data_IF_487517830675
#
_entry.id   IF_487517830675
#
_cell.length_a   1.000
_cell.length_b   1.000
_cell.length_c   1.000
_cell.angle_alpha   90.00
_cell.angle_beta   90.00
_cell.angle_gamma   90.00
#
_symmetry.space_group_name_H-M   'P 1'
#
loop_
_entity.id
_entity.type
_entity.pdbx_description
1 polymer ?
#
# COMPACT_ATOMS: atom_id res chain seq x y z
N UNK A 1 -9.35 17.84 2.19
CA UNK A 1 -7.94 16.91 1.91
C UNK A 1 -8.34 15.46 2.18
N UNK A 2 -7.78 14.63 1.14
CA UNK A 2 -7.94 12.83 1.13
C UNK A 2 -6.95 12.26 2.46
N UNK A 3 -7.03 11.53 3.01
CA UNK A 3 -6.08 10.72 4.20
C UNK A 3 -5.65 9.15 3.26
N UNK A 4 -4.51 9.08 3.67
CA UNK A 4 -4.47 7.87 3.44
C UNK A 4 -3.60 7.14 4.26
N UNK A 5 -4.09 5.53 4.63
CA UNK A 5 -3.03 5.22 5.65
C UNK A 5 -2.31 3.75 5.01
N UNK A 6 -1.28 4.37 5.43
CA UNK A 6 -0.11 2.97 5.65
C UNK A 6 -0.34 2.16 6.68
N UNK A 7 -0.27 0.87 5.83
CA UNK A 7 0.02 -0.56 6.91
C UNK A 7 1.20 -0.80 6.94
N UNK A 8 1.83 -1.10 7.98
CA UNK A 8 3.64 -1.38 7.89
C UNK A 8 3.61 -2.71 8.79
N UNK A 9 4.52 -3.45 9.10
CA UNK A 9 4.55 -4.16 10.16
C UNK A 9 5.40 -3.73 11.65
N UNK A 10 4.85 -4.06 12.54
CA UNK A 10 5.54 -3.76 13.49
C UNK A 10 7.21 -3.61 13.98
N UNK A 11 7.58 -5.01 13.44
CA UNK A 11 9.17 -5.34 13.01
C UNK A 11 9.50 -5.27 11.30
N UNK A 12 10.37 -4.93 10.71
CA UNK A 12 10.94 -5.40 9.53
C UNK A 12 9.71 -5.42 8.34
N UNK A 13 9.24 -3.96 8.65
CA UNK A 13 8.39 -3.30 7.25
C UNK A 13 10.00 -2.34 6.31
N UNK A 14 9.85 -2.80 5.27
CA UNK A 14 10.55 -2.38 4.01
C UNK A 14 10.80 -1.14 3.98
N UNK A 15 11.95 -0.15 4.60
CA UNK A 15 12.17 0.75 4.88
C UNK A 15 11.92 2.02 3.23
N UNK A 16 12.10 1.59 1.95
CA UNK A 16 12.04 2.80 1.18
C UNK A 16 10.45 2.38 0.56
N UNK A 17 10.34 1.04 1.05
CA UNK A 17 8.56 1.01 0.42
C UNK A 17 7.86 2.03 1.08
N UNK A 18 8.09 2.36 2.44
CA UNK A 18 7.42 3.25 3.59
C UNK A 18 7.69 4.46 3.54
N UNK A 19 8.94 4.87 3.36
CA UNK A 19 9.60 5.95 3.11
C UNK A 19 9.50 6.89 1.77
N UNK A 20 9.80 6.01 0.68
CA UNK A 20 9.51 7.27 -0.43
C UNK A 20 7.64 7.39 -0.75
N UNK A 21 7.16 6.48 -0.50
CA UNK A 21 5.91 6.62 -0.85
C UNK A 21 5.23 7.97 0.27
N UNK A 22 5.77 7.81 1.56
CA UNK A 22 4.92 8.45 2.63
C UNK A 22 5.42 10.06 2.88
N UNK A 23 6.59 10.27 2.39
CA UNK A 23 7.03 11.25 1.78
C UNK A 23 6.65 11.96 0.83
N UNK A 24 6.61 11.63 0.20
CA UNK A 24 6.02 11.83 -1.80
C UNK A 24 4.35 12.13 -1.59
N UNK A 25 3.71 11.87 -1.27
CA UNK A 25 2.35 12.01 -0.49
C UNK A 25 1.95 13.14 0.31
N UNK A 26 3.19 12.38 1.50
CA UNK A 26 2.65 14.11 2.20
C UNK A 26 3.59 15.27 1.35
N UNK A 27 4.68 15.03 0.48
CA UNK A 27 4.68 16.70 -0.12
C UNK A 27 3.57 16.88 -1.25
N UNK A 28 2.82 16.07 -1.59
CA UNK A 28 1.75 16.35 -2.44
C UNK A 28 0.47 17.10 -1.60
N UNK A 29 0.43 17.21 -0.57
CA UNK A 29 -0.37 17.55 0.78
C UNK A 29 -1.59 16.54 1.09
N UNK A 30 -1.19 15.15 0.80
CA UNK A 30 -2.14 14.27 1.54
C UNK A 30 -1.79 14.60 3.50
N UNK A 31 -2.56 13.85 4.09
CA UNK A 31 -2.83 13.34 5.26
C UNK A 31 -2.26 12.23 5.24
N UNK A 32 -1.29 11.43 5.85
CA UNK A 32 -0.58 10.19 5.74
C UNK A 32 -0.81 9.87 7.35
N UNK A 33 -1.46 8.79 7.84
CA UNK A 33 -1.52 8.05 8.72
C UNK A 33 -1.03 6.77 8.92
N UNK A 34 -0.34 6.27 10.18
CA UNK A 34 0.30 4.37 9.98
C UNK A 34 -0.24 3.93 10.73
N UNK A 35 -0.64 2.67 10.37
CA UNK A 35 -0.94 1.56 11.35
C UNK A 35 -0.51 0.49 11.30
N UNK A 36 -0.43 -0.34 12.30
CA UNK A 36 0.44 -1.60 12.72
C UNK A 36 -0.62 -2.87 13.34
N UNK A 37 -0.17 -3.92 13.23
CA UNK A 37 -1.20 -4.86 14.00
C UNK A 37 -1.09 -4.60 15.77
N UNK A 38 0.27 -4.00 16.18
CA UNK A 38 -0.12 -3.94 18.08
C UNK A 38 0.34 -2.40 17.83
N UNK A 39 -0.09 -1.61 17.02
CA UNK A 39 -0.05 0.05 17.11
C UNK A 39 1.71 0.64 17.89
N UNK A 40 1.62 1.55 18.02
CA UNK A 40 3.01 2.21 18.89
C UNK A 40 4.12 2.21 17.88
N UNK A 41 5.81 2.06 18.47
CA UNK A 41 6.63 1.82 17.64
C UNK A 41 6.95 1.17 17.21
N UNK A 42 7.32 1.03 15.89
CA UNK A 42 7.77 0.27 14.81
C UNK A 42 8.60 0.31 13.90
N UNK A 43 9.67 -0.46 13.20
CA UNK A 43 11.07 -0.44 13.00
C UNK A 43 11.30 -1.40 11.60
N UNK A 44 11.33 -0.56 10.83
CA UNK A 44 12.13 -1.61 9.39
C UNK A 44 13.32 -1.77 9.13
N UNK A 45 13.64 -3.22 8.39
CA UNK A 45 14.85 -4.01 8.30
C UNK A 45 16.13 -2.94 8.47
N UNK A 46 16.04 -1.77 7.47
CA UNK A 46 17.16 -0.69 7.82
C UNK A 46 16.61 0.35 9.15
N UNK A 47 16.54 0.18 9.86
CA UNK A 47 16.38 0.48 11.48
C UNK A 47 15.33 2.09 10.85
N UNK A 48 14.97 2.50 9.89
CA UNK A 48 14.16 3.27 9.61
C UNK A 48 13.01 3.30 10.85
N UNK A 49 12.75 4.51 11.67
CA UNK A 49 11.76 3.87 12.80
C UNK A 49 10.51 5.16 12.91
N UNK A 50 9.52 4.36 13.25
CA UNK A 50 8.07 5.21 12.92
C UNK A 50 7.65 4.94 14.18
N UNK A 51 7.76 6.37 15.24
CA UNK A 51 7.65 6.60 16.78
C UNK A 51 6.10 5.90 17.16
N UNK A 52 5.13 6.38 16.27
CA UNK A 52 3.72 5.98 16.98
C UNK A 52 2.98 5.70 15.35
N UNK A 53 2.88 4.76 15.69
CA UNK A 53 1.24 3.99 14.81
C UNK A 53 0.53 3.47 15.44
N UNK A 54 -1.14 3.03 15.09
CA UNK A 54 -2.34 3.13 15.24
C UNK A 54 -2.61 1.67 15.20
N UNK A 55 -2.98 0.96 16.25
CA UNK A 55 -3.56 -0.01 16.43
C UNK A 55 -4.51 -0.36 15.03
N UNK A 56 -4.88 -2.00 14.32
CA UNK A 56 -5.71 -1.78 13.83
C UNK A 56 -7.45 -1.67 13.84
N UNK A 57 -7.39 -2.26 15.30
CA UNK A 57 -8.73 -2.19 15.86
C UNK A 57 -9.53 -0.49 16.32
N UNK A 58 -8.24 0.65 16.18
CA UNK A 58 -8.39 2.15 16.46
C UNK A 58 -8.82 2.15 14.68
N UNK A 59 -8.36 1.61 13.66
CA UNK A 59 -8.62 2.54 12.50
C UNK A 59 -9.90 2.62 12.15
N UNK A 60 -10.48 3.41 11.60
CA UNK A 60 -11.54 3.96 11.09
C UNK A 60 -11.15 3.63 9.25
N UNK A 61 -11.50 2.78 8.74
CA UNK A 61 -11.18 2.40 7.43
C UNK A 61 -11.57 3.02 6.17
N UNK A 62 -12.95 3.69 6.52
CA UNK A 62 -14.00 4.59 5.86
C UNK A 62 -13.55 6.06 5.42
N UNK A 63 -12.77 6.07 6.55
CA UNK A 63 -11.94 7.60 6.66
C UNK A 63 -10.84 7.81 5.60
N UNK A 64 -10.28 7.08 5.28
CA UNK A 64 -9.46 6.92 4.35
C UNK A 64 -9.44 6.43 2.97
N UNK A 65 -9.20 6.98 1.79
CA UNK A 65 -9.34 7.61 0.20
C UNK A 65 -8.56 6.30 -0.24
N UNK A 66 -7.51 5.85 0.55
CA UNK A 66 -7.04 4.82 0.03
C UNK A 66 -5.88 4.01 1.13
N UNK A 67 -6.07 2.77 1.21
CA UNK A 67 -5.21 2.05 2.34
C UNK A 67 -3.57 1.41 1.38
N UNK A 68 -2.98 1.69 1.79
CA UNK A 68 -1.05 1.64 1.35
C UNK A 68 -0.66 0.14 1.89
N UNK A 69 -0.36 -0.39 1.64
CA UNK A 69 0.50 -1.86 2.37
C UNK A 69 1.77 -2.04 1.95
N UNK A 70 2.51 -2.13 3.01
CA UNK A 70 3.81 -2.03 2.67
C UNK A 70 4.20 -3.49 2.72
N UNK A 71 5.62 -3.68 2.12
CA UNK A 71 6.05 -5.10 2.20
C UNK A 71 7.14 -5.48 3.21
N UNK A 72 8.21 -6.19 3.02
CA UNK A 72 8.92 -6.84 4.21
C UNK A 72 9.03 -7.92 4.48
N UNK A 73 10.14 -8.67 4.97
CA UNK A 73 10.09 -9.74 5.53
C UNK A 73 8.93 -9.83 6.83
N UNK A 74 9.21 -8.61 7.74
CA UNK A 74 8.63 -8.77 9.19
C UNK A 74 6.87 -8.65 8.83
N UNK A 75 6.66 -7.91 7.42
CA UNK A 75 5.23 -8.14 7.25
C UNK A 75 4.70 -9.66 6.68
N UNK A 76 5.53 -10.25 5.93
CA UNK A 76 5.18 -11.85 5.81
C UNK A 76 4.87 -12.65 6.92
N UNK A 77 5.82 -12.29 7.72
CA UNK A 77 5.56 -12.83 9.17
C UNK A 77 4.46 -12.59 9.74
N UNK A 78 4.31 -11.36 10.41
CA UNK A 78 3.05 -10.71 10.78
C UNK A 78 1.45 -10.96 10.51
N UNK A 79 1.65 -10.34 9.04
CA UNK A 79 0.52 -10.55 8.24
C UNK A 79 -0.17 -11.44 7.25
N UNK A 80 0.58 -13.18 7.02
CA UNK A 80 0.61 -13.74 6.24
C UNK A 80 -0.80 -14.69 7.05
N UNK A 81 -1.71 -14.73 5.72
CA UNK A 81 -2.89 -15.69 6.67
C UNK A 81 -4.01 -14.72 7.84
N UNK A 82 -3.30 -13.55 7.80
CA UNK A 82 -3.78 -13.06 9.45
C UNK A 82 -5.24 -12.24 9.23
N UNK A 83 -6.48 -12.63 9.93
CA UNK A 83 -7.56 -12.10 9.55
C UNK A 83 -7.85 -10.34 9.37
N UNK A 84 -7.20 -10.13 10.84
CA UNK A 84 -7.16 -8.48 10.84
C UNK A 84 -6.61 -7.94 10.16
N UNK A 85 -5.83 -7.93 9.11
CA UNK A 85 -5.29 -7.99 8.16
C UNK A 85 -5.87 -7.73 6.46
N UNK A 86 -6.32 -9.12 5.94
CA UNK A 86 -7.15 -9.16 5.74
C UNK A 86 -9.01 -7.95 5.62
N UNK A 87 -9.33 -8.34 7.13
CA UNK A 87 -10.53 -7.36 7.44
C UNK A 87 -10.11 -6.04 6.80
N UNK A 88 -9.31 -5.29 7.23
CA UNK A 88 -8.91 -4.37 7.17
C UNK A 88 -8.45 -4.02 5.24
N UNK A 89 -7.86 -4.86 4.45
CA UNK A 89 -7.95 -4.58 3.33
C UNK A 89 -9.83 -4.57 2.46
N UNK A 90 -10.28 -5.49 3.22
CA UNK A 90 -11.59 -5.64 2.68
C UNK A 90 -12.42 -4.22 3.03
N UNK A 91 -12.52 -3.62 4.17
CA UNK A 91 -12.97 -2.35 4.16
C UNK A 91 -12.51 -1.02 3.34
N UNK A 92 -11.34 -1.57 2.70
CA UNK A 92 -10.49 -0.24 2.29
C UNK A 92 -11.51 0.10 0.43
N UNK A 93 -12.09 1.51 0.50
CA UNK A 93 -12.25 2.12 -0.75
C UNK A 93 -11.27 1.78 -1.85
N UNK A 94 -10.12 2.15 -1.77
CA UNK A 94 -8.85 1.62 -2.56
C UNK A 94 -7.92 1.11 -1.99
N UNK A 95 -6.99 -0.06 -2.86
CA UNK A 95 -6.04 -0.03 -2.02
C UNK A 95 -4.57 -0.05 -2.98
N UNK A 96 -3.25 0.19 -2.47
CA UNK A 96 -2.08 0.06 -2.90
C UNK A 96 -1.71 -0.78 -2.28
N UNK A 97 -0.88 -1.80 -2.70
CA UNK A 97 0.46 -2.75 -2.42
C UNK A 97 1.61 -2.91 -3.07
N UNK A 98 2.72 -2.70 -2.21
CA UNK A 98 3.97 -2.90 -2.80
C UNK A 98 4.80 -4.25 -2.50
N UNK A 99 5.68 -4.71 -3.10
CA UNK A 99 6.54 -5.88 -2.85
C UNK A 99 5.59 -7.07 -2.55
N UNK A 100 6.09 -7.92 -1.07
CA UNK A 100 5.05 -9.33 -1.15
C UNK A 100 3.76 -8.56 -0.34
N UNK A 101 3.61 -7.76 -0.05
CA UNK A 101 1.83 -6.84 0.11
C UNK A 101 0.92 -8.11 -0.58
N UNK A 102 1.20 -7.64 -1.94
CA UNK A 102 -0.35 -8.16 -3.10
C UNK A 102 -0.09 -9.47 -2.69
N UNK A 103 1.02 -10.47 -2.42
CA UNK A 103 0.88 -11.89 -2.03
C UNK A 103 0.23 -12.06 -0.36
N UNK A 104 0.15 -11.31 0.03
CA UNK A 104 -0.34 -11.34 1.73
C UNK A 104 -1.84 -10.91 1.70
N UNK A 105 -2.07 -10.31 0.54
CA UNK A 105 -3.60 -9.81 0.44
C UNK A 105 -4.75 -10.82 -0.74
N UNK A 106 -3.78 -11.55 -1.21
CA UNK A 106 -4.76 -12.65 -2.13
C UNK A 106 -5.45 -13.55 -1.31
N UNK A 107 -5.40 -13.52 -0.48
CA UNK A 107 -6.42 -14.60 0.72
C UNK A 107 -7.26 -13.58 1.20
N UNK A 108 -7.90 -12.47 1.10
CA UNK A 108 -8.72 -11.84 0.83
C UNK A 108 -9.57 -12.20 0.18
N UNK A 109 -9.50 -12.60 -1.09
CA UNK A 109 -10.47 -12.68 -2.44
C UNK A 109 -10.64 -11.37 -3.63
N UNK A 110 -9.80 -10.28 -2.95
CA UNK A 110 -10.16 -9.41 -3.25
C UNK A 110 -9.24 -8.96 -4.89
N UNK A 111 -8.23 -9.49 -5.07
CA UNK A 111 -7.51 -9.87 -6.32
C UNK A 111 -7.58 -10.68 -7.08
N UNK A 112 -8.85 -11.43 -6.87
CA UNK A 112 -9.40 -12.48 -7.92
C UNK A 112 -9.88 -11.93 -9.16
N UNK A 113 -9.74 -12.26 -10.00
CA UNK A 113 -9.40 -11.17 -11.45
C UNK A 113 -8.76 -10.03 -12.02
N UNK A 114 -7.99 -9.76 -10.78
CA UNK A 114 -7.31 -8.53 -11.21
C UNK A 114 -5.79 -8.32 -11.70
N UNK A 115 -6.24 -7.64 -12.39
CA UNK A 115 -4.11 -7.62 -13.12
C UNK A 115 -3.48 -6.86 -11.72
N UNK A 116 -2.38 -7.64 -11.22
CA UNK A 116 -1.63 -7.33 -10.35
C UNK A 116 -0.05 -7.64 -10.76
N UNK A 117 0.79 -6.84 -10.10
CA UNK A 117 2.56 -7.12 -9.73
C UNK A 117 2.63 -7.31 -8.17
N UNK A 118 3.91 -8.21 -8.10
CA UNK A 118 4.46 -8.22 -6.68
C UNK A 118 5.93 -8.81 -6.64
N UNK A 119 6.13 -8.80 -5.53
CA UNK A 119 7.46 -9.36 -5.50
C UNK A 119 7.57 -10.61 -5.83
N UNK A 120 8.34 -11.17 -6.25
CA UNK A 120 9.16 -12.78 -6.53
C UNK A 120 10.48 -13.02 -5.75
N UNK A 121 10.64 -14.27 -5.26
CA UNK A 121 11.52 -14.70 -5.06
C UNK A 121 12.34 -15.24 -6.58
N UNK A 122 12.63 -14.83 -7.26
CA UNK A 122 13.09 -15.81 -8.57
C UNK A 122 12.38 -17.05 -8.99
N UNK A 123 12.24 -17.67 -8.26
CA UNK A 123 11.49 -19.11 -8.64
C UNK A 123 10.09 -19.23 -9.20
N UNK A 124 9.10 -17.92 -8.82
CA UNK A 124 8.10 -18.19 -9.25
C UNK A 124 6.94 -18.19 -7.95
N UNK A 125 7.26 -18.49 -6.69
CA UNK A 125 6.82 -18.79 -5.46
C UNK A 125 5.44 -17.79 -5.49
N UNK A 126 5.54 -16.74 -5.08
CA UNK A 126 5.11 -15.85 -5.06
C UNK A 126 3.96 -15.17 -6.26
N UNK A 127 4.75 -15.28 -7.56
CA UNK A 127 3.51 -14.94 -8.81
C UNK A 127 2.56 -16.31 -8.35
N UNK A 128 3.31 -17.87 -8.36
CA UNK A 128 2.19 -18.88 -8.58
C UNK A 128 1.30 -18.90 -7.15
N UNK A 129 1.56 -18.24 -6.04
CA UNK A 129 0.18 -17.72 -5.03
C UNK A 129 -0.58 -16.94 -5.33
N UNK A 130 -0.10 -15.92 -6.04
CA UNK A 130 -0.87 -14.95 -6.51
C UNK A 130 -2.04 -15.21 -7.50
N UNK A 131 -1.34 -16.26 -8.33
CA UNK A 131 -2.32 -16.88 -9.69
C UNK A 131 -3.12 -18.06 -8.94
N UNK A 132 -3.10 -18.78 -8.27
CA UNK A 132 -3.46 -19.46 -7.64
C UNK A 132 -4.59 -18.96 -6.71
N UNK A 133 -4.42 -18.16 -6.27
CA UNK A 133 -5.30 -17.52 -5.61
C UNK A 133 -6.36 -16.62 -7.03
N UNK A 134 -6.36 -16.59 -7.91
CA UNK A 134 -6.85 -16.01 -8.82
C UNK A 134 -6.62 -14.66 -9.09
N UNK A 135 -5.79 -14.02 -8.60
CA UNK A 135 -5.03 -12.70 -9.63
C UNK A 135 -4.79 -13.39 -10.95
N UNK A 136 -4.51 -11.90 -12.18
CA UNK A 136 -3.68 -12.26 -13.16
C UNK A 136 -2.30 -11.74 -13.26
N UNK A 137 -1.15 -12.10 -12.72
CA UNK A 137 0.16 -11.63 -12.98
C UNK A 137 0.42 -10.99 -14.08
N UNK A 138 1.52 -9.94 -14.03
CA UNK A 138 1.52 -8.92 -15.14
C UNK A 138 3.02 -8.70 -14.31
N UNK A 139 3.95 -9.06 -15.58
CA UNK A 139 5.38 -8.57 -15.46
C UNK A 139 5.95 -7.14 -15.83
N UNK A 140 5.72 -5.99 -14.72
CA UNK A 140 5.36 -5.06 -14.48
C UNK A 140 6.01 -4.30 -13.60
N UNK A 141 6.79 -3.28 -13.56
CA UNK A 141 6.86 -2.68 -12.00
C UNK A 141 5.76 -1.73 -11.51
N UNK A 142 4.76 -1.71 -11.90
CA UNK A 142 3.78 -0.82 -11.47
C UNK A 142 2.37 -1.25 -12.03
N UNK A 143 1.38 -1.85 -11.60
CA UNK A 143 -0.14 -2.36 -12.47
C UNK A 143 -1.17 -1.39 -11.64
N UNK A 144 -2.04 -0.82 -12.28
CA UNK A 144 -3.25 -0.50 -11.57
C UNK A 144 -4.42 -1.09 -12.06
N UNK A 145 -5.38 -1.28 -11.60
CA UNK A 145 -6.52 -2.28 -12.36
C UNK A 145 -7.84 -1.97 -11.06
N UNK A 146 -7.93 -0.69 -11.70
CA UNK A 146 -9.43 0.36 -10.80
C UNK A 146 -8.90 1.24 -9.86
N UNK A 147 -9.25 0.45 -9.19
CA UNK A 147 -9.55 0.55 -7.57
C UNK A 147 -8.03 -0.24 -6.69
N UNK A 148 -7.39 -0.55 -7.07
CA UNK A 148 -6.23 -1.54 -6.76
C UNK A 148 -4.90 -1.42 -7.46
N UNK A 149 -3.76 -1.17 -7.03
CA UNK A 149 -2.19 -0.62 -7.47
C UNK A 149 -1.29 -1.81 -6.81
N UNK A 150 -0.71 -1.91 -7.84
CA UNK A 150 -0.27 -2.83 -7.03
C UNK A 150 1.98 -2.82 -7.90
N UNK A 151 2.95 -2.92 -7.35
CA UNK A 151 4.19 -2.35 -7.48
C UNK A 151 5.45 -3.63 -6.91
N UNK A 152 6.06 -4.15 -7.80
CA UNK A 152 6.77 -5.30 -7.56
C UNK A 152 8.05 -5.21 -6.19
N UNK A 153 8.06 -3.90 -5.55
CA UNK A 153 9.51 -4.40 -4.48
C UNK A 153 9.80 -2.40 -4.87
N UNK A 154 11.09 -2.10 -3.83
CA UNK A 154 11.32 -1.55 -2.92
C UNK A 154 11.87 -0.19 -4.29
N UNK A 155 12.37 -0.79 -5.42
CA UNK A 155 13.33 0.11 -6.61
C UNK A 155 12.61 0.71 -7.35
N UNK A 156 10.85 0.53 -7.57
CA UNK A 156 9.78 0.85 -8.14
C UNK A 156 8.93 1.97 -6.87
N UNK A 157 9.01 1.93 -6.01
CA UNK A 157 8.71 3.01 -4.76
C UNK A 157 8.14 4.35 -5.13
N UNK A 158 8.73 4.51 -5.91
CA UNK A 158 8.63 6.32 -6.62
C UNK A 158 7.80 6.44 -7.38
N UNK A 159 7.84 5.30 -8.29
CA UNK A 159 6.48 4.77 -9.74
C UNK A 159 5.21 4.72 -9.06
N UNK A 160 5.63 4.01 -7.61
CA UNK A 160 3.99 3.31 -7.29
C UNK A 160 4.08 4.54 -5.94
N UNK A 161 4.36 5.64 -5.75
CA UNK A 161 4.01 6.65 -5.49
C UNK A 161 2.87 7.66 -6.06
N UNK A 162 3.63 8.20 -7.31
CA UNK A 162 2.77 8.61 -8.38
C UNK A 162 1.57 7.86 -8.66
N UNK A 163 1.75 6.19 -9.13
CA UNK A 163 0.28 5.85 -9.57
C UNK A 163 -0.43 6.03 -8.51
N UNK A 164 -0.42 6.29 -7.12
CA UNK A 164 -1.46 6.75 -6.16
C UNK A 164 -1.57 8.50 -6.10
N UNK A 165 -0.86 9.24 -6.39
CA UNK A 165 -0.84 10.21 -6.78
C UNK A 165 -2.26 10.33 -7.99
N UNK A 166 -1.56 9.74 -9.05
CA UNK A 166 -2.68 9.95 -10.15
C UNK A 166 -3.66 9.37 -9.68
N UNK A 167 -4.00 8.73 -9.14
CA UNK A 167 -5.52 7.96 -9.00
C UNK A 167 -6.16 8.49 -7.60
N UNK A 168 -5.75 9.22 -7.04
CA UNK A 168 -6.38 10.36 -6.31
C UNK A 168 -6.83 11.63 -6.90
N UNK A 169 -6.05 12.04 -7.67
CA UNK A 169 -6.29 12.84 -8.74
C UNK A 169 -7.47 12.86 -9.32
N UNK A 170 -7.91 11.51 -9.90
CA UNK A 170 -8.87 11.08 -10.89
C UNK A 170 -9.68 10.73 -10.40
N UNK A 171 -10.02 10.26 -9.13
CA UNK A 171 -10.85 9.94 -8.34
C UNK A 171 -11.85 10.95 -7.82
N UNK A 172 -11.23 11.86 -7.81
CA UNK A 172 -11.76 13.12 -7.20
C UNK A 172 -11.90 13.70 -5.93
N UNK A 173 -10.74 12.77 -5.29
CA UNK A 173 -10.19 12.85 -3.51
C UNK A 173 -9.11 14.04 -3.91
N UNK A 174 -8.61 14.15 -5.10
CA UNK A 174 -7.00 15.42 -5.01
C UNK A 174 -7.53 16.57 -4.41
N UNK A 175 -6.54 17.48 -4.31
CA UNK A 175 -6.29 18.40 -3.83
C UNK A 175 -6.21 19.67 -5.17
N UNK A 176 -7.95 19.86 -5.65
CA UNK A 176 -7.60 21.02 -6.42
C UNK A 176 -6.76 22.34 -5.95
N UNK A 177 -5.64 22.39 -6.13
CA UNK A 177 -5.07 23.95 -6.20
C UNK A 177 -6.41 24.80 -7.15
N UNK A 178 -7.08 25.40 -6.94
CA UNK A 178 -7.98 26.67 -7.96
C UNK A 178 -6.84 27.82 -7.95
N UNK A 179 -5.44 27.36 -8.95
CA UNK A 179 -4.82 28.61 -9.39
C UNK A 179 -5.89 28.83 -10.63
N UNK A 180 -6.55 30.27 -9.93
CA UNK A 180 -6.76 31.07 -10.88
C UNK A 180 -5.78 32.27 -11.48
N UNK A 181 -5.26 31.54 -12.69
CA UNK A 181 -4.36 32.95 -13.62
C UNK A 181 -5.41 33.80 -14.05
N UNK A 182 -5.88 34.74 -13.48
CA UNK A 182 -6.00 35.79 -13.97
C UNK A 182 -4.94 36.43 -14.48
N UNK A 183 -5.23 36.43 -15.83
CA UNK A 183 -4.30 36.97 -16.74
C UNK A 183 -4.91 38.63 -16.82
N UNK A 184 -4.24 39.69 -16.59
CA UNK A 184 -4.65 41.08 -17.06
C UNK A 184 -3.48 41.39 -17.59
#
# INVERSE_FOLDING_TARGET
>A
MAKILFVVANVGFQDEEFSIPFELLSSQGYFCDVASGKGGKCRGVFFKTIEKSLKFEDVQVSDYAIVVFVGGGGAYEEYFQNACYLDLARQAKAIAAICIAPTLLSDSGLLQGKHVTGWDDGFGTQIGYLQHNGAIFKDEEVVQDGNLITANGPATATKFAWAIVDFLKNSGTGIYSSGEYHEG
#
